data_IF_194870097304
#
_entry.id   IF_194870097304
#
_cell.length_a   1.000
_cell.length_b   1.000
_cell.length_c   1.000
_cell.angle_alpha   90.00
_cell.angle_beta   90.00
_cell.angle_gamma   90.00
#
_symmetry.space_group_name_H-M   'P 1'
#
loop_
_entity.id
_entity.type
_entity.pdbx_description
1 polymer ?
#
# COMPACT_ATOMS: atom_id res chain seq x y z
N UNK A 1 9.26 -2.90 2.52
CA UNK A 1 8.83 -3.47 0.79
C UNK A 1 8.09 -2.22 0.60
N UNK A 2 8.15 -1.62 -0.49
CA UNK A 2 7.69 -0.38 -1.13
C UNK A 2 7.05 -0.82 -2.30
N UNK A 3 6.19 0.33 -3.02
CA UNK A 3 5.44 0.30 -4.13
C UNK A 3 4.82 1.61 -4.20
N UNK A 4 5.02 1.59 -5.53
CA UNK A 4 5.03 3.68 -6.79
C UNK A 4 4.02 3.42 -7.32
N UNK A 5 3.52 4.34 -7.43
CA UNK A 5 2.12 4.92 -8.37
C UNK A 5 2.42 6.82 -8.98
N UNK A 6 2.72 6.45 -9.86
CA UNK A 6 2.34 7.93 -10.49
C UNK A 6 1.08 8.18 -10.37
N UNK A 7 -0.04 9.15 -10.55
CA UNK A 7 -1.17 9.63 -10.12
C UNK A 7 -1.44 9.77 -11.24
N UNK A 8 -0.77 10.48 -12.28
CA UNK A 8 -1.46 10.38 -13.86
C UNK A 8 -1.88 9.05 -14.54
N UNK A 9 -1.28 7.90 -13.52
CA UNK A 9 -1.16 6.34 -14.39
C UNK A 9 -1.92 5.70 -13.94
N UNK A 10 -3.11 6.16 -13.18
CA UNK A 10 -3.80 5.65 -12.00
C UNK A 10 -4.72 4.43 -12.92
N UNK A 11 -4.89 4.57 -13.69
CA UNK A 11 -5.94 3.66 -15.02
C UNK A 11 -5.50 2.39 -14.36
N UNK A 12 -7.02 1.57 -14.56
CA UNK A 12 -6.70 -0.22 -14.56
C UNK A 12 -7.24 -0.71 -15.08
N UNK A 13 -6.41 -1.31 -15.86
CA UNK A 13 -7.08 -2.86 -17.24
C UNK A 13 -7.94 -4.14 -16.53
N UNK A 14 -8.24 -4.72 -17.63
CA UNK A 14 -9.44 -6.24 -17.12
C UNK A 14 -8.44 -6.80 -16.34
N UNK A 15 -7.08 -7.24 -16.62
CA UNK A 15 -5.67 -7.93 -15.64
C UNK A 15 -6.02 -7.54 -14.57
N UNK A 16 -6.71 -6.38 -14.00
CA UNK A 16 -6.62 -6.21 -12.34
C UNK A 16 -7.78 -7.21 -11.41
N UNK A 17 -6.66 -7.81 -10.34
CA UNK A 17 -7.52 -8.46 -9.57
C UNK A 17 -6.85 -8.15 -8.32
N UNK A 18 -7.80 -8.20 -6.71
CA UNK A 18 -7.94 -7.75 -5.89
C UNK A 18 -6.89 -7.58 -4.77
N UNK A 19 -5.70 -8.41 -5.39
CA UNK A 19 -3.84 -8.15 -4.69
C UNK A 19 -3.42 -7.98 -5.95
N UNK A 20 -3.71 -8.08 -6.70
CA UNK A 20 -2.40 -7.78 -8.00
C UNK A 20 -3.21 -7.12 -9.02
N UNK A 21 -3.16 -5.34 -8.81
CA UNK A 21 -3.86 -4.34 -9.53
C UNK A 21 -2.86 -3.99 -11.03
N UNK A 22 -3.36 -4.10 -12.06
CA UNK A 22 -2.64 -3.77 -13.56
C UNK A 22 -2.84 -2.50 -13.66
N UNK A 23 -1.45 -1.61 -13.84
CA UNK A 23 -1.76 -0.46 -14.64
C UNK A 23 -1.15 -0.50 -15.57
N UNK A 24 -1.96 -0.29 -16.92
CA UNK A 24 -1.32 -0.43 -18.25
C UNK A 24 -0.10 0.59 -18.95
N UNK A 25 -0.35 1.72 -17.93
CA UNK A 25 0.76 3.05 -18.29
C UNK A 25 0.38 3.38 -19.82
N UNK A 26 -0.13 2.86 -20.80
CA UNK A 26 -0.58 3.43 -21.94
C UNK A 26 -0.76 5.19 -22.68
N UNK A 27 -1.14 5.71 -21.14
CA UNK A 27 -1.04 7.43 -21.74
C UNK A 27 -1.31 7.76 -19.80
N UNK A 28 -1.32 9.49 -19.65
CA UNK A 28 -1.10 9.88 -18.83
C UNK A 28 -2.59 10.44 -18.16
N UNK A 29 -3.19 10.34 -17.45
CA UNK A 29 -4.42 11.20 -17.24
C UNK A 29 -4.33 12.06 -16.31
N UNK A 30 -4.28 13.62 -16.83
CA UNK A 30 -4.17 14.66 -15.10
C UNK A 30 -5.18 14.84 -14.72
N UNK A 31 -4.04 14.46 -13.41
CA UNK A 31 -5.30 14.93 -11.94
C UNK A 31 -5.61 16.07 -11.77
N UNK A 32 -7.15 16.05 -11.63
CA UNK A 32 -7.41 17.80 -11.74
C UNK A 32 -7.79 18.00 -10.17
N UNK A 33 -7.21 18.96 -9.24
CA UNK A 33 -7.28 19.72 -8.16
C UNK A 33 -8.19 19.49 -7.89
N UNK A 34 -8.49 19.42 -6.72
CA UNK A 34 -9.16 18.89 -5.45
C UNK A 34 -10.83 18.05 -5.88
N UNK A 35 -10.33 16.97 -6.82
CA UNK A 35 -10.65 15.68 -6.82
C UNK A 35 -10.62 14.69 -6.07
N UNK A 36 -11.48 14.32 -5.70
CA UNK A 36 -11.15 13.14 -4.56
C UNK A 36 -11.36 11.42 -5.33
N UNK A 37 -10.15 11.25 -5.76
CA UNK A 37 -9.75 9.39 -6.66
C UNK A 37 -9.22 8.94 -5.65
N UNK A 38 -9.76 7.36 -6.06
CA UNK A 38 -9.46 5.65 -5.58
C UNK A 38 -8.38 5.60 -6.36
N UNK A 39 -6.74 5.55 -5.81
CA UNK A 39 -5.63 5.29 -6.15
C UNK A 39 -5.11 3.50 -5.79
N UNK A 40 -4.90 2.51 -6.59
CA UNK A 40 -4.60 1.30 -6.25
C UNK A 40 -3.10 1.16 -6.45
N UNK A 41 -2.26 1.15 -5.36
CA UNK A 41 -0.89 0.74 -5.38
C UNK A 41 -0.71 -0.66 -5.16
N UNK A 42 0.49 -1.07 -6.29
CA UNK A 42 0.84 -2.40 -6.29
C UNK A 42 1.96 -2.21 -5.27
N UNK A 43 2.13 -3.07 -4.33
CA UNK A 43 3.14 -3.24 -3.29
C UNK A 43 4.17 -4.39 -4.24
N UNK A 44 5.05 -4.35 -4.07
CA UNK A 44 6.20 -5.06 -4.40
C UNK A 44 6.23 -6.35 -3.49
N UNK A 45 6.19 -8.04 -4.24
CA UNK A 45 5.92 -9.22 -3.87
C UNK A 45 6.96 -9.22 -2.32
N UNK A 46 6.66 -9.82 -1.23
CA UNK A 46 7.43 -10.37 0.06
C UNK A 46 6.57 -11.33 0.83
N UNK A 47 7.59 -11.79 1.70
CA UNK A 47 6.58 -13.10 2.61
C UNK A 47 7.77 -12.66 3.91
N UNK A 48 6.65 -12.59 5.15
CA UNK A 48 6.96 -12.08 6.39
C UNK A 48 6.15 -13.05 7.44
N UNK A 49 6.95 -13.45 8.26
CA UNK A 49 5.59 -14.31 9.32
C UNK A 49 5.90 -13.19 10.74
N UNK A 50 4.53 -12.85 10.74
CA UNK A 50 4.07 -12.38 11.95
C UNK A 50 4.12 -13.08 13.29
N UNK A 51 4.83 -12.51 14.42
CA UNK A 51 4.44 -13.34 15.53
C UNK A 51 3.56 -12.73 16.99
N UNK A 52 2.86 -13.24 17.69
CA UNK A 52 2.56 -12.24 18.36
C UNK A 52 2.98 -11.11 19.03
N UNK A 53 2.92 -9.88 19.35
CA UNK A 53 3.39 -8.66 19.63
C UNK A 53 4.43 -7.77 18.27
N UNK A 54 4.07 -8.20 17.17
CA UNK A 54 4.93 -7.66 15.92
C UNK A 54 3.50 -7.07 15.44
N UNK A 55 4.13 -5.89 14.35
CA UNK A 55 2.49 -4.90 13.90
C UNK A 55 3.44 -4.56 12.58
N UNK A 56 2.52 -4.29 12.31
CA UNK A 56 2.36 -4.07 10.72
C UNK A 56 2.32 -2.12 10.39
N UNK A 57 3.41 -1.46 9.82
CA UNK A 57 2.83 -0.66 9.88
C UNK A 57 3.64 -0.45 7.98
N UNK A 58 2.34 0.52 7.53
CA UNK A 58 2.60 0.76 6.32
C UNK A 58 2.22 2.27 6.25
N UNK A 59 3.99 3.20 5.57
CA UNK A 59 3.60 4.22 5.61
C UNK A 59 3.56 4.78 4.10
N UNK A 60 3.30 5.72 4.26
CA UNK A 60 2.39 6.58 2.46
C UNK A 60 3.04 7.74 2.54
N UNK A 61 3.77 7.75 1.44
CA UNK A 61 5.17 9.12 1.30
C UNK A 61 4.62 9.77 -0.09
N UNK A 62 4.66 11.03 -0.40
CA UNK A 62 4.80 11.21 -1.73
C UNK A 62 6.03 11.70 -2.39
N UNK A 63 7.38 11.23 -1.98
CA UNK A 63 8.62 10.90 -2.46
C UNK A 63 8.99 9.80 -1.52
N UNK A 64 9.88 9.33 -2.13
CA UNK A 64 10.78 8.33 -1.44
C UNK A 64 12.05 9.00 -0.44
N UNK A 65 12.25 8.21 0.42
CA UNK A 65 12.98 9.06 1.60
C UNK A 65 14.31 9.13 1.11
N UNK A 66 14.84 10.45 1.51
CA UNK A 66 16.34 10.10 0.55
C UNK A 66 17.45 9.82 1.29
N UNK A 67 17.49 8.95 2.45
CA UNK A 67 18.41 8.74 3.56
C UNK A 67 18.06 7.37 3.93
N UNK A 68 18.11 6.72 3.24
CA UNK A 68 18.13 5.06 3.93
C UNK A 68 19.82 4.58 3.50
N UNK A 69 20.62 4.05 4.35
CA UNK A 69 21.50 3.50 4.52
C UNK A 69 22.13 2.55 3.05
N UNK A 70 20.85 2.05 2.30
CA UNK A 70 21.18 1.51 1.17
C UNK A 70 21.02 2.48 -0.28
N UNK A 71 19.84 3.16 -0.11
CA UNK A 71 19.83 4.36 -1.16
C UNK A 71 20.81 5.38 -1.05
N UNK A 72 21.88 5.53 -0.18
CA UNK A 72 22.62 6.50 0.14
C UNK A 72 24.01 5.76 -1.19
N UNK A 73 23.70 4.61 -1.71
CA UNK A 73 24.68 4.43 -2.71
C UNK A 73 24.61 4.46 -3.67
N UNK A 74 22.90 4.49 -4.19
CA UNK A 74 22.20 4.80 -5.26
C UNK A 74 22.87 6.23 -6.05
N UNK A 75 23.01 6.07 -7.47
CA UNK A 75 23.21 7.42 -8.07
C UNK A 75 21.93 8.02 -7.93
N UNK A 76 22.04 9.98 -8.01
CA UNK A 76 20.78 10.40 -8.19
C UNK A 76 19.84 10.25 -8.81
N UNK A 77 20.13 10.04 -10.23
CA UNK A 77 19.52 9.13 -11.09
C UNK A 77 18.29 8.02 -10.70
N UNK A 78 18.59 7.33 -9.92
CA UNK A 78 17.72 5.92 -9.26
C UNK A 78 16.23 6.50 -8.40
N UNK A 79 16.32 7.72 -8.33
CA UNK A 79 15.27 8.55 -7.44
C UNK A 79 13.98 8.35 -8.94
N UNK A 80 13.19 8.73 -8.02
CA UNK A 80 11.64 8.81 -8.39
C UNK A 80 11.49 10.56 -8.31
N UNK A 81 11.45 11.22 -9.94
CA UNK A 81 11.53 12.73 -9.66
C UNK A 81 10.24 13.29 -9.03
N UNK A 82 10.05 14.41 -8.35
CA UNK A 82 8.68 14.75 -7.86
C UNK A 82 8.09 15.63 -8.60
N UNK A 83 6.97 16.11 -8.54
CA UNK A 83 6.76 17.12 -9.11
C UNK A 83 7.20 18.20 -9.07
N UNK A 84 7.79 19.31 -9.93
CA UNK A 84 8.71 20.57 -9.64
C UNK A 84 8.21 21.35 -8.93
N UNK A 85 6.51 21.33 -7.96
CA UNK A 85 5.74 22.55 -7.97
C UNK A 85 5.14 22.05 -6.43
N UNK A 86 5.33 23.00 -5.24
CA UNK A 86 4.66 22.32 -4.21
C UNK A 86 3.00 22.17 -4.08
N UNK A 87 2.63 20.78 -3.76
CA UNK A 87 1.72 19.87 -3.70
C UNK A 87 0.80 19.29 -2.71
N UNK A 88 -0.56 19.87 -1.98
CA UNK A 88 -0.85 18.82 -0.72
C UNK A 88 -1.40 17.82 -1.60
N UNK A 89 -1.38 17.13 -0.72
CA UNK A 89 -1.94 15.07 -0.72
C UNK A 89 -2.74 15.64 0.40
N UNK A 90 -4.06 14.88 0.36
CA UNK A 90 -5.17 15.09 1.29
C UNK A 90 -5.86 13.15 1.34
N UNK A 91 -4.80 12.58 2.50
CA UNK A 91 -5.64 10.93 1.99
C UNK A 91 -6.77 10.95 2.96
N UNK A 92 -7.79 10.35 2.51
CA UNK A 92 -9.41 10.30 2.70
C UNK A 92 -9.36 8.72 3.48
N UNK A 93 -10.11 8.56 4.55
CA UNK A 93 -10.42 7.43 5.62
C UNK A 93 -11.39 7.18 6.61
N UNK A 94 -12.59 8.19 6.08
CA UNK A 94 -13.93 8.11 6.17
C UNK A 94 -14.53 6.74 6.00
N UNK A 95 -16.14 6.92 6.71
CA UNK A 95 -16.85 6.12 6.10
C UNK A 95 -17.20 6.03 4.41
N UNK A 96 -17.10 7.10 3.81
CA UNK A 96 -17.22 7.24 2.70
C UNK A 96 -16.06 6.87 1.48
N UNK A 97 -15.23 7.27 2.02
CA UNK A 97 -14.06 7.38 1.39
C UNK A 97 -12.73 6.22 2.09
N UNK A 98 -13.18 4.47 2.29
CA UNK A 98 -12.24 3.32 2.39
C UNK A 98 -11.08 2.98 2.01
N UNK A 99 -9.91 3.66 2.38
CA UNK A 99 -8.33 3.76 1.77
C UNK A 99 -8.18 2.34 3.06
N UNK A 100 -7.43 1.33 2.05
CA UNK A 100 -7.69 0.00 2.70
C UNK A 100 -6.17 -0.79 2.21
N UNK A 101 -5.54 -1.27 3.23
CA UNK A 101 -4.68 -2.35 2.54
C UNK A 101 -4.92 -3.67 2.38
N UNK A 102 -4.72 -5.03 1.63
CA UNK A 102 -5.15 -5.58 1.12
C UNK A 102 -3.91 -6.56 0.88
N UNK A 103 -4.07 -7.75 2.07
CA UNK A 103 -2.92 -8.59 2.37
C UNK A 103 -3.46 -9.84 2.24
N UNK A 104 -2.81 -10.70 0.89
CA UNK A 104 -2.69 -12.10 1.19
C UNK A 104 -1.84 -13.00 2.30
N UNK A 105 -2.65 -13.48 3.64
CA UNK A 105 -2.23 -14.22 4.47
C UNK A 105 -2.56 -15.31 4.11
N UNK A 106 -1.91 -16.51 4.72
CA UNK A 106 -1.66 -17.86 4.82
C UNK A 106 -1.57 -18.29 6.11
N UNK A 107 -2.34 -19.61 6.44
CA UNK A 107 -2.35 -20.49 7.48
C UNK A 107 -2.10 -21.47 7.58
N UNK A 108 -1.09 -22.35 8.05
CA UNK A 108 -0.79 -23.58 8.30
C UNK A 108 -1.60 -24.81 8.36
N UNK A 109 -2.32 -25.27 7.32
CA UNK A 109 -3.24 -26.63 7.27
C UNK A 109 -2.18 -27.46 7.77
N UNK A 110 -3.09 -28.38 8.67
CA UNK A 110 -2.91 -29.65 9.34
C UNK A 110 -2.87 -30.61 7.88
N UNK A 111 -1.84 -31.23 7.46
CA UNK A 111 -1.46 -31.78 6.33
C UNK A 111 -0.77 -31.36 5.06
N UNK A 112 -0.49 -30.00 5.10
CA UNK A 112 0.60 -29.84 3.83
C UNK A 112 -0.06 -29.05 3.02
N UNK A 113 -0.90 -28.52 2.97
CA UNK A 113 -1.06 -27.52 1.51
C UNK A 113 -1.39 -26.21 2.29
N UNK A 114 -1.05 -24.86 2.03
CA UNK A 114 -1.17 -23.70 2.56
C UNK A 114 -2.17 -23.40 1.98
N UNK A 115 -3.17 -22.74 2.98
CA UNK A 115 -4.51 -21.86 1.88
C UNK A 115 -3.94 -20.17 2.06
N UNK A 116 -3.97 -19.63 0.84
CA UNK A 116 -4.29 -18.19 1.25
C UNK A 116 -5.67 -17.57 1.02
N UNK A 117 -5.84 -16.26 1.88
CA UNK A 117 -6.57 -15.71 2.10
C UNK A 117 -6.70 -14.08 1.92
N UNK A 118 -6.75 -13.05 1.41
CA UNK A 118 -7.02 -12.14 0.93
C UNK A 118 -7.70 -11.18 2.49
N UNK A 119 -7.03 -10.66 3.17
CA UNK A 119 -7.97 -9.50 4.28
C UNK A 119 -7.84 -8.28 3.83
N UNK A 120 -8.70 -7.45 3.47
CA UNK A 120 -8.68 -5.68 3.68
C UNK A 120 -8.76 -5.53 5.09
N UNK A 121 -7.76 -4.38 5.81
CA UNK A 121 -7.75 -3.86 6.70
C UNK A 121 -8.23 -2.25 6.40
N UNK A 122 -9.20 -2.00 6.87
CA UNK A 122 -8.88 -0.38 6.92
C UNK A 122 -8.08 0.31 7.62
N UNK A 123 -7.61 1.48 6.49
CA UNK A 123 -6.21 2.32 7.61
C UNK A 123 -7.15 3.30 7.87
N UNK A 124 -6.93 3.47 9.33
CA UNK A 124 -7.51 4.27 10.19
C UNK A 124 -7.27 5.87 10.47
N UNK A 125 -8.66 6.70 10.42
CA UNK A 125 -8.71 7.79 10.45
C UNK A 125 -7.30 8.59 11.35
N UNK A 126 -6.20 8.57 11.32
CA UNK A 126 -5.27 9.28 11.86
C UNK A 126 -5.07 11.01 10.99
N UNK A 127 -5.01 11.80 11.79
CA UNK A 127 -4.86 13.24 11.37
C UNK A 127 -2.95 13.44 10.96
N UNK A 128 -2.72 13.55 9.33
CA UNK A 128 -1.95 13.80 9.17
C UNK A 128 -1.63 15.52 8.70
N UNK A 129 -0.60 16.14 9.53
CA UNK A 129 -0.40 17.86 9.43
C UNK A 129 1.04 17.52 7.73
N UNK A 130 1.85 16.05 7.50
CA UNK A 130 2.93 16.38 6.90
C UNK A 130 2.71 15.56 5.37
N UNK A 131 3.52 15.89 4.48
CA UNK A 131 3.50 15.21 2.69
C UNK A 131 3.59 13.89 3.23
N UNK A 132 4.17 13.24 4.21
CA UNK A 132 4.40 11.98 4.69
C UNK A 132 3.84 11.56 5.85
N UNK A 133 3.12 10.00 5.55
CA UNK A 133 2.90 9.75 7.01
C UNK A 133 2.76 8.28 7.02
N UNK A 134 2.66 7.55 8.21
CA UNK A 134 3.13 6.33 8.82
C UNK A 134 1.54 5.45 9.42
N UNK A 135 1.13 4.93 9.29
CA UNK A 135 -0.62 4.31 9.75
C UNK A 135 0.61 2.86 10.12
N UNK A 136 0.27 2.61 11.59
CA UNK A 136 0.44 1.51 12.14
C UNK A 136 -0.87 0.50 11.85
N UNK A 137 -0.65 -0.35 11.48
CA UNK A 137 -1.87 -1.46 11.36
C UNK A 137 -2.17 -2.02 12.57
N UNK A 138 -2.61 -1.31 13.78
CA UNK A 138 -2.70 -1.78 15.46
C UNK A 138 -3.66 -3.31 14.87
N UNK A 139 -3.98 -4.24 15.55
CA UNK A 139 -4.97 -5.18 15.59
C UNK A 139 -4.64 -5.81 14.02
N UNK A 140 -3.79 -6.71 13.43
CA UNK A 140 -3.37 -7.73 12.92
C UNK A 140 -3.89 -9.31 13.79
N UNK A 141 -4.95 -8.94 13.63
CA UNK A 141 -5.21 -10.15 14.79
C UNK A 141 -5.63 -11.24 14.06
N UNK A 142 -5.02 -12.33 13.58
CA UNK A 142 -4.61 -13.62 12.42
C UNK A 142 -6.44 -14.06 13.14
N UNK A 143 -7.10 -14.47 12.19
CA UNK A 143 -8.51 -14.99 12.45
C UNK A 143 -8.14 -15.96 13.57
N UNK A 144 -9.50 -16.00 14.10
CA UNK A 144 -9.44 -16.73 15.69
C UNK A 144 -9.56 -18.18 15.66
N UNK A 145 -9.52 -18.62 14.27
CA UNK A 145 -9.23 -19.93 14.15
C UNK A 145 -7.68 -20.39 13.21
N UNK A 146 -6.88 -19.17 13.42
CA UNK A 146 -5.30 -19.72 12.89
C UNK A 146 -4.13 -20.13 14.15
N UNK A 147 -3.99 -21.84 13.35
CA UNK A 147 -3.15 -22.02 14.49
C UNK A 147 -1.68 -21.52 14.39
N UNK A 148 -1.76 -20.99 15.35
CA UNK A 148 -0.06 -20.05 15.46
C UNK A 148 0.57 -19.10 13.90
N UNK A 149 1.86 -19.08 14.54
CA UNK A 149 1.70 -17.36 13.59
C UNK A 149 1.77 -17.89 12.05
N UNK A 150 0.92 -17.16 11.76
CA UNK A 150 0.54 -16.63 10.01
C UNK A 150 1.66 -15.94 8.88
N UNK A 151 1.88 -16.81 8.30
CA UNK A 151 3.09 -16.35 7.48
C UNK A 151 2.36 -15.42 6.61
N UNK A 152 2.26 -13.64 6.62
CA UNK A 152 2.23 -13.35 5.74
C UNK A 152 3.15 -13.46 3.93
N UNK A 153 2.44 -14.73 3.03
CA UNK A 153 3.07 -14.62 1.69
C UNK A 153 2.34 -13.63 0.87
N UNK A 154 2.84 -11.89 0.73
CA UNK A 154 2.08 -11.15 0.03
C UNK A 154 3.20 -11.26 -1.47
N UNK A 155 2.54 -12.75 -2.05
CA UNK A 155 3.64 -12.14 -3.68
C UNK A 155 2.02 -11.52 -4.88
N UNK A 156 1.19 -10.97 -4.09
CA UNK A 156 -0.05 -10.42 -4.37
C UNK A 156 -0.36 -9.09 -3.41
N UNK A 157 0.05 -8.16 -2.89
CA UNK A 157 -0.24 -7.37 -2.22
C UNK A 157 -0.48 -6.38 -2.74
N UNK A 158 -1.76 -6.19 -2.76
CA UNK A 158 -1.79 -4.29 -2.73
C UNK A 158 -2.40 -2.81 -1.70
N UNK A 159 -2.44 -1.95 -1.85
CA UNK A 159 -3.46 -0.94 -1.50
C UNK A 159 -3.82 0.21 -2.03
N UNK A 160 -4.98 0.08 -1.38
CA UNK A 160 -6.17 1.34 -2.34
C UNK A 160 -6.20 2.63 -0.61
N UNK A 161 -5.62 3.74 -1.87
CA UNK A 161 -5.77 4.93 -0.90
C UNK A 161 -6.79 5.70 -1.92
N UNK A 162 -8.12 6.56 -1.12
CA UNK A 162 -8.26 7.56 -1.52
C UNK A 162 -7.65 8.97 -1.39
N UNK A 163 -7.48 9.43 -2.60
CA UNK A 163 -6.73 10.50 -2.14
C UNK A 163 -6.59 12.01 -3.43
N UNK A 164 -7.08 12.87 -2.61
CA UNK A 164 -7.08 14.15 -3.82
C UNK A 164 -5.71 15.00 -3.17
N UNK A 165 -5.71 15.73 -3.92
CA UNK A 165 -4.55 16.89 -4.99
C UNK A 165 -4.78 18.30 -5.12
N UNK A 166 -4.42 19.32 -3.92
CA UNK A 166 -4.73 20.62 -4.08
C UNK A 166 -3.36 21.85 -4.67
#
# INVERSE_FOLDING_TARGET
>A
MSGYLEASHHELDERTTEGNPHHPHSRAVPVEPGTIEEYVLRLYPFASTFRPGHSLTVELSNNEPPADAHNALLPPEAFHLPVGRPVTHKIYRDAAHRSRLVLPFTTPKAGGAEVAKLVSACVPAEYWPSANGSVTIDGWTAPPDSPSPSTGRADDACGAVVVSDR
#
